data_IF_565945669427
#
_entry.id   IF_565945669427
#
_cell.length_a   1.000
_cell.length_b   1.000
_cell.length_c   1.000
_cell.angle_alpha   90.00
_cell.angle_beta   90.00
_cell.angle_gamma   90.00
#
_symmetry.space_group_name_H-M   'P 1'
#
loop_
_entity.id
_entity.type
_entity.pdbx_description
1 polymer ?
#
# COMPACT_ATOMS: atom_id res chain seq x y z
N UNK A 1 -12.02 -16.39 -15.37
CA UNK A 1 -13.23 -17.25 -14.80
C UNK A 1 -13.47 -17.82 -13.84
N UNK A 2 -12.31 -18.68 -13.19
CA UNK A 2 -11.91 -19.30 -12.32
C UNK A 2 -11.33 -18.35 -11.03
N UNK A 3 -10.45 -17.44 -11.43
CA UNK A 3 -9.74 -16.41 -10.21
C UNK A 3 -10.87 -15.61 -10.08
N UNK A 4 -11.51 -15.42 -11.01
CA UNK A 4 -12.81 -14.08 -10.81
C UNK A 4 -13.86 -14.77 -9.83
N UNK A 5 -14.18 -16.26 -9.71
CA UNK A 5 -14.70 -16.52 -8.71
C UNK A 5 -14.45 -16.71 -7.74
N UNK A 6 -13.13 -17.01 -7.36
CA UNK A 6 -12.36 -17.11 -6.36
C UNK A 6 -12.45 -15.97 -5.53
N UNK A 7 -12.22 -14.47 -6.48
CA UNK A 7 -12.55 -12.76 -5.62
C UNK A 7 -13.84 -12.86 -5.02
N UNK A 8 -15.14 -13.42 -6.13
CA UNK A 8 -16.18 -13.07 -5.96
C UNK A 8 -17.16 -13.94 -6.59
N UNK A 9 -17.45 -14.69 -5.36
CA UNK A 9 -18.33 -16.03 -5.15
C UNK A 9 -19.53 -16.21 -5.88
N UNK A 10 -20.20 -14.90 -5.31
CA UNK A 10 -21.53 -14.57 -5.84
C UNK A 10 -22.62 -13.62 -6.52
N UNK A 11 -20.89 -13.14 -7.17
CA UNK A 11 -20.75 -11.21 -7.61
C UNK A 11 -21.15 -11.44 -9.58
N UNK A 12 -22.49 -10.80 -9.69
CA UNK A 12 -22.24 -10.73 -11.02
C UNK A 12 -22.24 -9.00 -10.98
N UNK A 13 -21.43 -8.38 -11.79
CA UNK A 13 -21.62 -7.20 -12.14
C UNK A 13 -22.76 -6.75 -12.94
N UNK A 14 -23.31 -5.48 -12.26
CA UNK A 14 -24.58 -4.95 -12.97
C UNK A 14 -24.19 -4.10 -14.71
N UNK A 15 -23.19 -4.31 -15.00
CA UNK A 15 -22.64 -3.79 -16.62
C UNK A 15 -22.24 -4.54 -17.21
N UNK A 16 -22.68 -6.36 -16.99
CA UNK A 16 -22.92 -6.98 -17.97
C UNK A 16 -24.15 -7.15 -18.62
N UNK A 17 -25.34 -6.24 -17.72
CA UNK A 17 -26.35 -6.03 -18.39
C UNK A 17 -26.22 -4.68 -19.56
N UNK A 18 -25.66 -3.52 -19.28
CA UNK A 18 -24.99 -2.47 -20.10
C UNK A 18 -23.79 -2.49 -21.06
N UNK A 19 -22.67 -3.08 -20.55
CA UNK A 19 -21.42 -2.97 -21.01
C UNK A 19 -20.78 -4.32 -21.04
N UNK A 20 -21.58 -5.48 -21.80
CA UNK A 20 -20.92 -6.59 -21.84
C UNK A 20 -19.76 -6.81 -22.57
N UNK A 21 -19.45 -6.63 -23.83
CA UNK A 21 -18.37 -6.71 -24.46
C UNK A 21 -16.74 -5.86 -23.27
N UNK A 22 -17.38 -4.66 -22.79
CA UNK A 22 -16.00 -4.61 -21.68
C UNK A 22 -15.78 -4.79 -20.65
N UNK A 23 -17.15 -5.44 -19.73
CA UNK A 23 -16.74 -6.69 -18.97
C UNK A 23 -15.87 -7.92 -19.15
N UNK A 24 -16.10 -8.78 -20.27
CA UNK A 24 -15.59 -9.91 -21.00
C UNK A 24 -14.23 -9.43 -21.07
N UNK A 25 -13.99 -8.13 -21.77
CA UNK A 25 -12.16 -7.87 -21.87
C UNK A 25 -11.76 -7.99 -20.99
N UNK A 26 -12.14 -6.97 -20.00
CA UNK A 26 -11.73 -6.53 -18.47
C UNK A 26 -11.36 -8.04 -18.05
N UNK A 27 -12.31 -8.97 -17.74
CA UNK A 27 -12.26 -9.94 -16.91
C UNK A 27 -11.19 -11.56 -17.84
N UNK A 28 -11.04 -11.31 -18.90
CA UNK A 28 -10.28 -12.45 -19.62
C UNK A 28 -8.85 -11.52 -19.32
N UNK A 29 -8.64 -10.45 -19.86
CA UNK A 29 -7.23 -9.67 -19.58
C UNK A 29 -6.64 -9.72 -18.18
N UNK A 30 -8.01 -9.16 -16.69
CA UNK A 30 -7.14 -9.19 -15.34
C UNK A 30 -7.55 -10.57 -15.07
N UNK A 31 -8.43 -11.28 -15.09
CA UNK A 31 -8.55 -12.51 -14.33
C UNK A 31 -8.21 -13.97 -15.27
N UNK A 32 -7.52 -13.71 -16.50
CA UNK A 32 -6.74 -15.00 -16.47
C UNK A 32 -5.28 -14.22 -17.60
N UNK A 33 -5.43 -13.28 -18.35
CA UNK A 33 -3.85 -13.55 -18.78
C UNK A 33 -2.93 -12.98 -17.50
N UNK A 34 -3.57 -11.75 -16.94
CA UNK A 34 -2.29 -11.15 -16.06
C UNK A 34 -1.86 -12.13 -14.63
N UNK A 35 -3.34 -12.73 -14.08
CA UNK A 35 -3.10 -13.71 -13.26
C UNK A 35 -1.68 -14.76 -13.37
N UNK A 36 -1.98 -14.81 -14.74
CA UNK A 36 -1.16 -16.52 -14.99
C UNK A 36 0.23 -15.97 -15.25
N UNK A 37 0.31 -14.70 -15.81
CA UNK A 37 1.21 -14.19 -16.07
C UNK A 37 3.28 -14.61 -15.52
N UNK A 38 2.80 -14.40 -13.70
CA UNK A 38 3.99 -15.01 -12.80
C UNK A 38 3.00 -15.78 -12.14
N UNK A 39 4.06 -15.99 -10.79
CA UNK A 39 3.97 -16.83 -9.57
C UNK A 39 3.60 -15.97 -8.46
N UNK A 40 3.04 -14.83 -8.51
CA UNK A 40 2.51 -13.66 -7.69
C UNK A 40 1.91 -14.39 -6.22
N UNK A 41 2.09 -14.56 -5.61
CA UNK A 41 1.05 -14.98 -4.50
C UNK A 41 -0.31 -14.27 -4.73
N UNK A 42 -1.37 -14.63 -4.08
CA UNK A 42 -2.82 -13.78 -4.44
C UNK A 42 -2.39 -12.75 -3.20
N UNK A 43 -2.06 -13.11 -2.01
CA UNK A 43 -2.16 -12.36 -0.85
C UNK A 43 -0.88 -10.88 -1.44
N UNK A 44 0.13 -10.92 -2.05
CA UNK A 44 0.76 -9.92 -2.01
C UNK A 44 0.21 -9.10 -2.99
N UNK A 45 -0.76 -9.98 -4.56
CA UNK A 45 -1.23 -9.34 -5.32
C UNK A 45 -2.19 -8.38 -5.06
N UNK A 46 -3.21 -8.76 -3.92
CA UNK A 46 -3.95 -7.99 -3.47
C UNK A 46 -3.69 -6.60 -2.93
N UNK A 47 -2.57 -6.98 -1.71
CA UNK A 47 -1.61 -5.65 -1.41
C UNK A 47 -1.09 -4.54 -2.10
N UNK A 48 -0.97 -5.02 -3.49
CA UNK A 48 -0.12 -4.51 -4.57
C UNK A 48 -1.23 -3.42 -5.46
N UNK A 49 -2.45 -4.15 -5.32
CA UNK A 49 -4.42 -3.81 -5.74
C UNK A 49 -4.22 -2.74 -4.54
N UNK A 50 -4.86 -2.91 -3.84
CA UNK A 50 -4.87 -1.76 -2.57
C UNK A 50 -4.07 -0.78 -2.88
N UNK A 51 -2.78 -0.90 -2.85
CA UNK A 51 -1.93 0.49 -2.81
C UNK A 51 -2.04 0.90 -3.97
N UNK A 52 -2.23 0.33 -5.36
CA UNK A 52 -2.42 1.21 -6.45
C UNK A 52 -3.20 1.89 -6.67
N UNK A 53 -4.51 1.56 -6.16
CA UNK A 53 -5.77 2.30 -6.47
C UNK A 53 -6.17 3.02 -5.08
N UNK A 54 -5.16 2.98 -4.37
CA UNK A 54 -4.77 4.45 -2.97
C UNK A 54 -4.35 5.50 -4.16
N UNK A 55 -3.09 5.35 -4.60
CA UNK A 55 -2.27 5.98 -5.62
C UNK A 55 -3.07 6.67 -6.87
N UNK A 56 -3.96 5.57 -7.69
CA UNK A 56 -4.83 6.13 -8.32
C UNK A 56 -6.33 6.98 -8.08
N UNK A 57 -6.45 6.95 -7.15
CA UNK A 57 -7.79 7.59 -6.06
C UNK A 57 -9.18 6.75 -6.01
N UNK A 58 -9.03 5.08 -6.77
CA UNK A 58 -9.94 4.58 -6.96
C UNK A 58 -10.83 3.79 -5.95
N UNK A 59 -11.69 4.52 -5.03
CA UNK A 59 -12.16 4.72 -4.05
C UNK A 59 -13.74 3.31 -4.03
N UNK A 60 -14.03 3.57 -5.18
CA UNK A 60 -15.44 2.35 -5.60
C UNK A 60 -14.38 0.97 -5.61
N UNK A 61 -14.04 0.93 -6.44
CA UNK A 61 -12.37 -0.34 -6.79
C UNK A 61 -11.97 -1.25 -5.62
N UNK A 62 -11.57 -0.16 -4.76
CA UNK A 62 -11.02 -0.44 -3.57
C UNK A 62 -11.74 -0.64 -2.58
N UNK A 63 -13.14 -0.61 -2.70
CA UNK A 63 -14.76 -0.95 -1.71
C UNK A 63 -14.92 -2.56 -2.14
N UNK A 64 -14.96 -2.61 -3.41
CA UNK A 64 -15.12 -3.47 -4.25
C UNK A 64 -14.10 -5.13 -3.52
N UNK A 65 -12.80 -4.35 -3.44
CA UNK A 65 -11.23 -5.29 -3.71
C UNK A 65 -11.28 -5.74 -2.46
N UNK A 66 -11.40 -5.25 -1.40
CA UNK A 66 -11.38 -4.93 0.18
C UNK A 66 -12.15 -6.46 0.81
N UNK A 67 -13.17 -6.91 0.05
CA UNK A 67 -13.84 -8.58 0.37
C UNK A 67 -13.07 -9.77 0.07
N UNK A 68 -12.65 -9.08 -1.45
CA UNK A 68 -11.10 -10.28 -1.99
C UNK A 68 -10.69 -10.44 -1.12
N UNK A 69 -9.12 -9.20 -0.73
CA UNK A 69 -8.12 -9.17 -0.67
C UNK A 69 -8.42 -9.83 1.32
N UNK A 70 -9.70 -9.75 1.80
CA UNK A 70 -9.94 -10.61 3.35
C UNK A 70 -9.88 -12.11 2.85
N UNK A 71 -10.35 -12.72 1.46
CA UNK A 71 -10.35 -14.18 1.57
C UNK A 71 -9.00 -14.31 0.53
N UNK A 72 -8.05 -13.82 0.14
CA UNK A 72 -6.86 -14.08 -0.21
C UNK A 72 -5.82 -13.52 1.09
N UNK A 73 -6.20 -13.86 2.51
CA UNK A 73 -5.24 -13.75 3.42
C UNK A 73 -4.51 -12.47 3.84
N UNK A 74 -5.38 -11.07 2.87
CA UNK A 74 -4.97 -10.10 3.47
C UNK A 74 -5.64 -9.29 4.67
N UNK A 75 -4.55 -9.23 6.09
CA UNK A 75 -5.67 -9.17 7.18
C UNK A 75 -6.00 -8.19 7.23
N UNK A 76 -7.25 -7.33 8.30
CA UNK A 76 -7.31 -6.38 8.32
C UNK A 76 -6.48 -5.47 9.02
N UNK A 77 -5.60 -5.59 9.99
CA UNK A 77 -4.69 -5.12 10.54
C UNK A 77 -2.98 -4.47 8.92
N UNK A 78 -3.49 -5.04 7.97
CA UNK A 78 -2.40 -4.94 7.16
C UNK A 78 -2.97 -4.29 6.03
N UNK A 79 -4.18 -4.36 5.92
CA UNK A 79 -5.20 -3.62 5.25
C UNK A 79 -5.23 -1.79 5.43
N UNK A 80 -5.20 -1.71 7.02
CA UNK A 80 -5.05 -0.56 7.98
C UNK A 80 -3.76 -0.06 7.47
N UNK A 81 -2.34 -0.71 7.80
CA UNK A 81 -0.61 -0.57 7.76
C UNK A 81 -0.56 -0.29 6.23
N UNK A 82 -1.13 -0.58 4.99
CA UNK A 82 -1.65 0.20 3.85
C UNK A 82 -2.16 1.66 3.46
N UNK A 83 -3.38 1.48 4.47
CA UNK A 83 -3.52 3.17 4.63
C UNK A 83 -2.79 4.13 5.07
N UNK A 84 -2.53 3.71 6.10
CA UNK A 84 -1.80 4.67 7.09
C UNK A 84 -0.62 5.11 6.61
N UNK A 85 0.16 4.06 6.01
CA UNK A 85 1.43 4.59 5.20
C UNK A 85 1.58 5.32 3.96
N UNK A 86 0.10 5.13 3.31
CA UNK A 86 0.02 6.05 2.42
C UNK A 86 -0.24 7.47 2.81
N UNK A 87 -0.60 7.83 3.80
CA UNK A 87 -0.86 9.56 4.18
C UNK A 87 0.42 10.10 4.16
N UNK A 88 1.60 9.42 4.18
CA UNK A 88 2.82 10.33 4.44
C UNK A 88 3.24 10.20 2.48
N UNK A 89 2.84 9.47 1.91
CA UNK A 89 3.01 10.02 0.58
C UNK A 89 1.77 10.73 -0.61
N UNK A 90 0.91 10.58 -0.57
CA UNK A 90 -0.56 10.74 -0.71
C UNK A 90 -1.05 12.42 -0.32
N UNK A 91 -1.42 12.50 0.79
CA UNK A 91 -1.59 13.08 2.01
C UNK A 91 -3.27 13.09 2.44
N UNK A 92 -3.21 13.03 3.75
CA UNK A 92 -4.65 12.95 4.50
C UNK A 92 -5.87 13.06 3.45
N UNK A 93 -5.82 14.07 2.82
CA UNK A 93 -7.44 14.55 2.15
C UNK A 93 -7.36 13.74 0.97
N UNK A 94 -6.60 12.69 0.52
CA UNK A 94 -6.94 11.59 -0.34
C UNK A 94 -6.85 10.17 0.70
N UNK A 95 -6.26 10.00 1.65
CA UNK A 95 -5.90 8.81 2.39
C UNK A 95 -7.60 8.45 2.98
N UNK A 96 -8.18 9.64 3.20
CA UNK A 96 -9.08 9.50 4.72
C UNK A 96 -10.69 8.93 4.00
N UNK A 97 -10.97 9.13 2.58
CA UNK A 97 -11.91 7.73 1.64
C UNK A 97 -12.16 6.77 2.08
N UNK A 98 -10.50 6.30 2.23
CA UNK A 98 -10.05 4.83 1.95
C UNK A 98 -9.96 4.31 3.19
N UNK A 99 -9.88 5.14 4.51
CA UNK A 99 -10.36 4.82 5.50
C UNK A 99 -11.15 4.57 5.99
N UNK A 100 -12.21 5.19 5.40
CA UNK A 100 -14.07 5.20 6.19
C UNK A 100 -14.60 4.21 4.96
N UNK A 101 -14.11 4.06 4.14
CA UNK A 101 -14.08 2.69 3.15
C UNK A 101 -13.74 1.40 4.02
N UNK A 102 -12.74 1.42 4.27
CA UNK A 102 -12.44 0.02 4.87
C UNK A 102 -12.66 -0.47 6.55
N UNK A 103 -13.34 0.63 7.14
CA UNK A 103 -14.29 0.63 8.23
C UNK A 103 -15.44 0.06 8.15
N UNK A 104 -16.26 1.06 7.48
CA UNK A 104 -17.30 0.47 6.68
C UNK A 104 -17.75 -1.19 6.36
N UNK A 105 -16.74 -1.36 5.61
CA UNK A 105 -16.33 -3.15 4.62
C UNK A 105 -15.88 -4.04 6.24
N UNK A 106 -15.21 -3.59 7.24
CA UNK A 106 -14.59 -3.89 8.61
C UNK A 106 -16.36 -4.38 9.35
N UNK A 107 -16.91 -3.46 9.51
CA UNK A 107 -18.41 -3.06 10.47
C UNK A 107 -19.34 -4.24 9.66
N UNK A 108 -19.14 -4.16 8.31
CA UNK A 108 -20.27 -5.13 7.65
C UNK A 108 -19.96 -6.72 7.61
N UNK A 109 -18.63 -7.22 7.47
CA UNK A 109 -17.98 -8.30 7.84
C UNK A 109 -17.59 -8.32 9.93
N UNK A 110 -18.45 -8.02 10.37
CA UNK A 110 -18.04 -8.12 12.25
C UNK A 110 -16.66 -8.00 12.35
N UNK A 111 -15.90 -7.42 11.93
CA UNK A 111 -14.74 -7.33 12.36
C UNK A 111 -14.97 -5.94 13.42
N UNK A 112 -14.29 -6.20 14.68
CA UNK A 112 -14.02 -5.20 15.89
C UNK A 112 -13.28 -4.05 15.50
N UNK A 113 -13.62 -2.83 15.85
CA UNK A 113 -12.52 -1.34 16.41
C UNK A 113 -12.89 -1.19 17.36
N UNK A 114 -11.49 -0.72 17.72
CA UNK A 114 -10.41 -0.39 17.02
C UNK A 114 -9.69 -1.40 17.09
N UNK A 115 -8.53 -2.05 15.50
CA UNK A 115 -7.91 -3.54 15.77
C UNK A 115 -6.53 -2.81 16.87
N UNK A 116 -6.10 -4.12 17.18
CA UNK A 116 -4.74 -3.66 17.94
C UNK A 116 -3.43 -3.11 17.61
N UNK A 117 -3.17 -2.23 18.26
CA UNK A 117 -2.08 -1.19 18.18
C UNK A 117 -0.47 -1.62 17.53
N UNK A 118 -0.34 -1.27 16.11
CA UNK A 118 0.93 -1.85 15.99
C UNK A 118 2.35 -0.54 16.31
N UNK A 119 1.78 0.34 16.69
CA UNK A 119 3.16 1.19 16.90
C UNK A 119 3.99 0.87 17.71
N UNK A 120 5.51 1.21 17.60
CA UNK A 120 6.43 0.69 18.33
C UNK A 120 7.25 1.89 18.82
N UNK A 121 6.86 2.98 18.32
CA UNK A 121 8.01 4.55 18.91
C UNK A 121 6.59 5.34 19.41
N UNK A 122 7.27 6.72 19.72
CA UNK A 122 6.88 7.86 20.58
C UNK A 122 7.77 8.53 19.88
N UNK A 123 6.95 9.96 20.47
CA UNK A 123 7.41 11.50 19.92
C UNK A 123 8.46 11.58 20.07
N UNK A 124 9.52 10.77 21.33
CA UNK A 124 10.75 11.25 22.08
C UNK A 124 11.69 9.95 21.37
N UNK A 125 11.13 9.12 20.44
CA UNK A 125 12.41 7.97 19.94
C UNK A 125 12.14 7.57 18.28
N UNK A 126 10.95 8.35 17.90
CA UNK A 126 10.80 8.00 16.69
C UNK A 126 11.61 7.93 15.57
N UNK A 127 12.44 9.45 16.05
CA UNK A 127 13.76 9.93 14.75
C UNK A 127 14.67 8.83 14.91
N UNK A 128 14.98 8.29 15.85
CA UNK A 128 16.20 7.57 15.90
C UNK A 128 16.05 6.29 15.16
N UNK A 129 14.71 5.75 15.12
CA UNK A 129 14.04 4.64 15.05
C UNK A 129 13.86 4.83 13.55
N UNK A 130 13.33 5.58 12.46
CA UNK A 130 12.85 6.09 11.43
C UNK A 130 14.45 6.46 10.96
N UNK A 131 15.13 7.03 11.15
CA UNK A 131 16.67 6.85 10.76
C UNK A 131 17.45 5.58 10.46
N UNK A 132 17.08 4.50 11.48
CA UNK A 132 17.70 3.10 11.03
C UNK A 132 16.52 2.61 10.42
N UNK A 133 15.57 2.55 10.26
CA UNK A 133 14.50 2.07 9.17
C UNK A 133 15.12 2.74 7.81
N UNK A 134 15.36 3.93 7.54
CA UNK A 134 15.89 4.43 6.16
C UNK A 134 17.26 3.86 5.97
N UNK A 135 18.56 3.69 6.80
CA UNK A 135 19.47 3.21 6.44
C UNK A 135 19.09 1.00 6.03
N UNK A 136 18.64 0.64 7.07
CA UNK A 136 18.22 -0.90 6.46
C UNK A 136 17.58 -0.42 5.34
N UNK A 137 16.77 0.19 4.90
CA UNK A 137 16.44 0.06 3.40
C UNK A 137 17.26 0.61 2.54
N UNK A 138 17.48 2.04 2.69
CA UNK A 138 18.42 2.64 1.88
C UNK A 138 19.95 2.46 1.36
N UNK A 139 20.13 1.94 2.68
CA UNK A 139 21.65 2.07 3.58
C UNK A 139 22.63 3.29 3.92
N UNK A 140 23.47 3.04 4.61
CA UNK A 140 24.44 3.75 5.37
C UNK A 140 24.64 5.77 4.94
N UNK A 141 24.28 5.68 3.75
CA UNK A 141 23.93 7.18 3.41
C UNK A 141 22.75 7.88 4.26
N UNK A 142 21.74 7.17 4.45
CA UNK A 142 20.85 7.60 5.18
C UNK A 142 20.99 8.61 6.41
N UNK A 143 21.68 7.84 7.02
CA UNK A 143 22.06 7.67 9.05
C UNK A 143 21.52 9.44 9.13
N UNK A 144 22.66 10.17 7.85
CA UNK A 144 22.64 11.51 8.43
C UNK A 144 21.57 12.28 7.23
N UNK A 145 21.03 12.01 7.00
CA UNK A 145 20.04 12.42 6.02
C UNK A 145 19.40 13.61 6.30
N UNK A 146 18.09 13.41 7.70
CA UNK A 146 17.67 14.15 8.20
C UNK A 146 18.03 15.41 8.69
N UNK A 147 19.24 15.73 8.97
CA UNK A 147 20.01 17.01 9.05
C UNK A 147 20.65 18.14 7.85
N UNK A 148 20.44 17.09 6.11
CA UNK A 148 20.90 17.56 5.41
C UNK A 148 19.89 18.38 4.32
N UNK A 149 20.73 18.81 3.39
CA UNK A 149 19.81 19.91 2.03
C UNK A 149 19.68 21.68 2.75
N UNK A 150 19.38 22.11 2.01
CA UNK A 150 19.18 23.70 2.19
C UNK A 150 18.40 23.92 3.64
N UNK A 151 18.91 24.93 3.94
CA UNK A 151 18.56 25.09 5.37
C UNK A 151 16.92 25.75 5.64
N UNK A 152 16.53 26.06 4.14
CA UNK A 152 15.00 26.60 4.23
C UNK A 152 13.92 25.11 4.03
N UNK A 153 14.09 23.88 3.50
CA UNK A 153 13.86 22.64 2.92
C UNK A 153 14.30 21.41 4.24
N UNK A 154 15.19 22.03 4.72
CA UNK A 154 15.89 20.42 5.74
C UNK A 154 14.96 20.21 6.72
N UNK A 155 13.96 20.86 7.15
CA UNK A 155 12.73 20.15 7.72
C UNK A 155 12.27 18.87 7.35
N UNK A 156 12.26 19.10 6.02
CA UNK A 156 11.29 17.81 4.86
C UNK A 156 12.11 16.67 5.61
N UNK A 157 13.46 16.58 5.17
CA UNK A 157 14.43 15.40 5.31
C UNK A 157 14.17 15.30 6.94
N UNK A 158 13.80 15.93 7.90
CA UNK A 158 13.74 16.05 9.11
C UNK A 158 12.39 14.76 9.66
N UNK A 159 11.33 15.41 9.02
CA UNK A 159 9.90 15.00 8.84
C UNK A 159 9.34 13.71 8.42
N UNK A 160 10.67 13.43 7.24
CA UNK A 160 10.84 12.35 6.77
C UNK A 160 11.58 10.70 7.56
N UNK A 161 12.74 11.23 8.41
CA UNK A 161 13.11 10.62 9.88
C UNK A 161 11.90 10.24 10.43
N UNK A 162 11.10 11.45 10.85
CA UNK A 162 10.00 11.57 12.20
C UNK A 162 8.94 10.53 11.66
N UNK A 163 8.41 11.17 11.19
CA UNK A 163 6.97 10.68 10.61
C UNK A 163 6.84 9.51 9.55
N UNK A 164 7.35 9.79 8.41
CA UNK A 164 7.28 8.71 7.47
C UNK A 164 8.04 7.40 7.78
N UNK A 165 9.08 7.71 8.24
CA UNK A 165 9.73 6.73 8.74
C UNK A 165 9.74 5.86 10.41
N UNK A 166 9.66 6.95 11.04
CA UNK A 166 9.29 6.91 12.36
C UNK A 166 8.13 6.39 12.70
N UNK A 167 6.98 7.21 12.12
CA UNK A 167 5.48 6.76 12.81
C UNK A 167 5.05 5.82 11.89
N UNK A 168 5.14 5.29 10.47
CA UNK A 168 4.43 4.76 9.71
C UNK A 168 5.45 3.66 9.69
N UNK A 169 6.91 3.42 8.96
CA UNK A 169 7.70 2.23 8.53
C UNK A 169 8.11 1.43 9.79
N UNK A 170 8.42 2.00 11.19
CA UNK A 170 8.44 1.22 12.42
C UNK A 170 7.23 0.25 12.84
N UNK A 171 6.19 0.54 12.29
CA UNK A 171 4.70 0.44 12.85
C UNK A 171 5.00 -1.54 12.43
N UNK A 172 4.46 -2.24 13.46
CA UNK A 172 4.46 -3.71 12.65
C UNK A 172 3.65 -4.38 12.41
N UNK A 173 3.16 -5.33 11.52
CA UNK A 173 1.95 -5.48 11.22
C UNK A 173 2.66 -5.77 9.16
N UNK A 174 3.29 -4.56 8.74
CA UNK A 174 4.23 -4.86 7.29
C UNK A 174 5.56 -4.74 8.06
N UNK A 175 6.38 -5.87 7.08
CA UNK A 175 7.80 -5.68 7.19
C UNK A 175 8.07 -4.74 6.04
N UNK A 176 9.46 -4.71 5.88
CA UNK A 176 10.13 -3.34 5.39
C UNK A 176 9.54 -3.78 3.64
N UNK A 177 9.91 -5.22 3.18
CA UNK A 177 9.73 -5.83 2.02
C UNK A 177 8.45 -5.34 1.12
N UNK A 178 7.71 -5.74 2.29
CA UNK A 178 5.49 -4.85 2.20
C UNK A 178 5.53 -3.67 2.01
N UNK A 179 6.59 -2.88 2.61
CA UNK A 179 6.30 -1.62 3.41
C UNK A 179 6.99 -0.77 1.96
N UNK A 180 7.80 -1.22 1.50
CA UNK A 180 8.37 -0.54 0.16
C UNK A 180 7.78 -1.01 -1.56
N UNK A 181 7.15 -1.87 -1.21
CA UNK A 181 6.24 -2.78 -2.65
C UNK A 181 5.00 -1.95 -2.66
N UNK A 182 4.54 -1.76 -1.54
CA UNK A 182 3.06 -0.79 -1.48
C UNK A 182 3.74 0.96 -1.67
N UNK A 183 4.43 1.31 -1.33
CA UNK A 183 5.32 2.78 -1.47
C UNK A 183 5.26 2.62 -2.85
N UNK A 184 6.29 1.97 -3.87
CA UNK A 184 6.33 2.05 -5.29
C UNK A 184 5.13 1.79 -5.93
N UNK A 185 4.13 1.11 -5.60
CA UNK A 185 2.55 1.40 -6.02
C UNK A 185 1.72 2.27 -5.79
N UNK A 186 1.86 2.94 -4.64
CA UNK A 186 1.40 4.27 -4.25
C UNK A 186 2.02 5.70 -5.17
N UNK A 187 3.55 5.19 -5.86
CA UNK A 187 4.09 6.77 -6.57
C UNK A 187 3.83 6.27 -7.70
N UNK A 188 3.69 4.73 -8.48
CA UNK A 188 3.60 4.43 -9.18
C UNK A 188 2.05 4.73 -9.95
N UNK A 189 1.28 4.68 -9.37
CA UNK A 189 0.02 5.34 -9.78
C UNK A 189 -0.32 6.60 -9.28
N UNK A 190 0.01 7.17 -8.47
CA UNK A 190 0.20 8.61 -8.46
C UNK A 190 0.46 9.08 -9.38
N UNK A 191 1.65 9.01 -9.99
CA UNK A 191 2.50 9.51 -11.23
C UNK A 191 3.11 11.16 -10.79
N UNK A 192 4.10 11.46 -11.64
CA UNK A 192 4.39 13.10 -11.15
C UNK A 192 5.78 13.02 -10.51
N UNK A 193 6.52 11.98 -9.89
CA UNK A 193 7.20 11.49 -8.89
C UNK A 193 8.04 10.81 -8.87
N UNK A 194 8.74 10.48 -10.53
CA UNK A 194 9.41 9.83 -11.06
C UNK A 194 11.12 9.94 -10.24
N UNK A 195 11.37 10.79 -9.85
CA UNK A 195 12.78 10.71 -8.91
C UNK A 195 12.81 9.87 -7.53
N UNK A 196 11.57 9.81 -6.77
CA UNK A 196 10.64 9.14 -5.92
C UNK A 196 10.69 7.95 -6.26
N UNK A 197 9.78 7.53 -7.24
CA UNK A 197 9.67 5.99 -7.64
C UNK A 197 10.82 5.24 -7.76
N UNK A 198 11.92 6.04 -8.70
CA UNK A 198 13.13 5.14 -9.25
C UNK A 198 14.09 5.24 -7.58
N UNK A 199 14.24 5.87 -6.71
CA UNK A 199 14.39 5.78 -5.40
C UNK A 199 13.64 4.69 -4.91
N UNK A 200 12.84 4.48 -4.64
CA UNK A 200 11.88 3.26 -4.20
C UNK A 200 12.12 1.56 -4.78
N UNK A 201 12.21 1.92 -6.34
CA UNK A 201 12.62 0.79 -7.52
C UNK A 201 14.19 0.16 -7.09
N UNK A 202 14.92 1.17 -6.58
CA UNK A 202 16.34 0.72 -6.12
C UNK A 202 16.36 0.03 -4.71
N UNK A 203 15.60 0.65 -3.52
CA UNK A 203 15.23 0.50 -2.40
C UNK A 203 14.71 -1.68 -2.39
N UNK A 204 13.54 -0.85 -3.27
CA UNK A 204 13.01 -2.43 -3.12
C UNK A 204 13.95 -3.60 -3.65
N UNK A 205 14.61 -3.57 -4.92
CA UNK A 205 15.86 -4.52 -4.98
C UNK A 205 16.59 -4.78 -3.54
N UNK A 206 17.24 -3.79 -3.26
CA UNK A 206 18.21 -3.93 -2.04
C UNK A 206 17.37 -4.59 -1.00
N UNK A 207 16.47 -4.61 -0.74
CA UNK A 207 15.82 -5.20 0.68
C UNK A 207 15.27 -7.38 0.24
N UNK A 208 15.67 -6.79 -1.10
CA UNK A 208 15.25 -8.52 -1.53
C UNK A 208 13.95 -8.76 -1.90
N UNK A 209 13.31 -7.34 -2.29
CA UNK A 209 11.91 -7.55 -3.30
C UNK A 209 12.58 -8.07 -4.65
N UNK A 210 12.29 -8.92 -5.80
CA UNK A 210 12.91 -8.69 -7.24
C UNK A 210 12.17 -7.76 -8.34
N UNK A 211 12.40 -8.37 -9.95
CA UNK A 211 11.54 -7.77 -10.89
C UNK A 211 10.24 -7.90 -10.91
N UNK A 212 9.71 -9.63 -10.43
CA UNK A 212 8.46 -9.90 -10.80
C UNK A 212 7.30 -9.28 -10.38
#
# INVERSE_FOLDING_TARGET
KRYHEKMFPDYKSKFLETDPEFIECFDNFAFDEVVNQDDLDGRTRFMAILATLLGCQGTDEFRAMLPAALRFDVTPVEIKEIIYQATAYLGMGRVLPFLKIANDVFEEKGIELPLPSQATTTTENRREAGTQAQVDIFGEGMRYFWKSGPEESRHINLWLADNCFGDYYTRTGLDYQQREMITFCFLAAQGGCEPQLTSHAAANMRIGNDKA
#
